data_IF_983996683842
#
_entry.id   IF_983996683842
#
_cell.length_a   1.000
_cell.length_b   1.000
_cell.length_c   1.000
_cell.angle_alpha   90.00
_cell.angle_beta   90.00
_cell.angle_gamma   90.00
#
_symmetry.space_group_name_H-M   'P 1'
#
loop_
_entity.id
_entity.type
_entity.pdbx_description
1 polymer ?
#
# COMPACT_ATOMS: atom_id res chain seq x y z
N UNK A 1 -12.26 104.48 7.28
CA UNK A 1 -11.68 103.73 5.90
C UNK A 1 -12.13 102.77 5.66
N UNK A 2 -13.59 101.89 6.33
CA UNK A 2 -14.05 101.58 5.63
C UNK A 2 -15.35 101.86 4.84
N UNK A 3 -16.02 102.75 5.03
CA UNK A 3 -16.59 103.17 4.20
C UNK A 3 -16.58 103.92 2.25
N UNK A 4 -15.29 104.44 2.34
CA UNK A 4 -14.51 104.98 1.21
C UNK A 4 -14.33 103.49 0.59
N UNK A 5 -13.69 102.69 1.04
CA UNK A 5 -13.59 101.40 0.40
C UNK A 5 -14.63 100.33 0.14
N UNK A 6 -15.78 100.96 0.64
CA UNK A 6 -16.87 100.45 -0.17
C UNK A 6 -17.92 101.15 -1.16
N UNK A 7 -17.80 102.38 -0.86
CA UNK A 7 -18.24 103.46 -2.15
C UNK A 7 -17.43 102.97 -4.13
N UNK A 8 -16.10 103.12 -3.18
CA UNK A 8 -14.94 102.29 -4.59
C UNK A 8 -15.64 101.32 -5.19
N UNK A 9 -15.53 99.93 -3.92
CA UNK A 9 -16.13 98.45 -4.59
C UNK A 9 -17.52 99.04 -5.40
N UNK A 10 -18.59 99.80 -5.29
CA UNK A 10 -20.26 100.08 -5.63
C UNK A 10 -19.71 100.44 -7.03
N UNK A 11 -18.66 101.40 -7.19
CA UNK A 11 -18.12 102.09 -8.48
C UNK A 11 -17.89 101.01 -9.00
N UNK A 12 -16.89 100.17 -8.80
CA UNK A 12 -16.21 99.56 -9.67
C UNK A 12 -17.43 98.14 -10.12
N UNK A 13 -18.43 98.17 -9.11
CA UNK A 13 -19.17 97.10 -10.06
C UNK A 13 -19.90 97.57 -10.78
N UNK A 14 -20.43 98.70 -10.07
CA UNK A 14 -21.17 99.48 -11.75
C UNK A 14 -20.24 99.49 -13.21
N UNK A 15 -19.35 99.96 -12.75
CA UNK A 15 -17.87 99.59 -13.79
C UNK A 15 -18.16 97.88 -14.82
N UNK A 16 -18.36 97.37 -14.06
CA UNK A 16 -18.09 95.74 -14.60
C UNK A 16 -19.27 95.89 -15.21
N UNK A 17 -20.14 96.25 -14.99
CA UNK A 17 -21.64 95.80 -15.51
C UNK A 17 -21.87 97.11 -16.84
N UNK A 18 -21.29 98.01 -17.29
CA UNK A 18 -21.34 98.99 -17.87
C UNK A 18 -22.62 99.96 -17.38
N UNK A 19 -22.59 99.91 -16.48
CA UNK A 19 -23.99 101.33 -15.81
C UNK A 19 -23.55 102.65 -15.01
N UNK A 20 -22.24 102.91 -15.42
CA UNK A 20 -21.91 104.21 -15.07
C UNK A 20 -22.70 105.67 -15.64
N UNK A 21 -22.94 106.53 -14.53
CA UNK A 21 -23.36 107.97 -15.40
C UNK A 21 -21.81 108.67 -15.95
N UNK A 22 -22.04 109.46 -16.31
CA UNK A 22 -20.83 110.42 -16.89
C UNK A 22 -19.94 111.23 -15.54
N UNK A 23 -20.69 111.63 -14.87
CA UNK A 23 -20.41 111.81 -13.22
C UNK A 23 -19.38 111.04 -13.08
N UNK A 24 -19.81 109.69 -12.34
CA UNK A 24 -19.28 108.62 -11.66
C UNK A 24 -17.70 108.21 -12.70
N UNK A 25 -18.15 108.40 -14.05
CA UNK A 25 -16.85 108.02 -14.89
C UNK A 25 -15.59 108.88 -14.45
N UNK A 26 -16.11 109.64 -14.83
CA UNK A 26 -14.75 111.27 -14.15
C UNK A 26 -14.19 110.81 -12.53
N UNK A 27 -14.69 110.24 -11.55
CA UNK A 27 -14.42 110.07 -10.70
C UNK A 27 -13.88 108.48 -10.48
N UNK A 28 -14.60 107.32 -11.33
CA UNK A 28 -13.41 106.56 -11.81
C UNK A 28 -11.94 106.83 -12.39
N UNK A 29 -12.01 107.33 -13.39
CA UNK A 29 -10.83 107.70 -13.92
C UNK A 29 -9.64 108.40 -13.06
N UNK A 30 -9.97 109.39 -12.07
CA UNK A 30 -9.32 109.98 -11.40
C UNK A 30 -8.96 108.90 -10.31
N UNK A 31 -9.68 108.01 -9.64
CA UNK A 31 -9.57 107.17 -8.48
C UNK A 31 -8.62 105.96 -9.34
N UNK A 32 -8.48 105.77 -10.76
CA UNK A 32 -7.73 104.62 -11.16
C UNK A 32 -6.15 105.55 -11.61
N UNK A 33 -6.13 106.89 -11.14
CA UNK A 33 -4.83 107.60 -10.87
C UNK A 33 -4.30 107.71 -9.64
N UNK A 34 -5.01 107.65 -8.73
CA UNK A 34 -4.93 108.24 -7.91
C UNK A 34 -4.52 107.05 -6.71
N UNK A 35 -4.84 105.48 -7.07
CA UNK A 35 -4.83 104.87 -6.00
C UNK A 35 -4.83 103.20 -7.17
N UNK A 36 -3.33 102.62 -6.78
CA UNK A 36 -2.58 101.52 -7.08
C UNK A 36 -3.63 100.25 -7.24
N UNK A 37 -3.90 100.04 -6.16
CA UNK A 37 -4.82 98.96 -5.91
C UNK A 37 -6.34 99.07 -6.38
N UNK A 38 -6.61 100.22 -6.71
CA UNK A 38 -7.71 100.01 -7.80
C UNK A 38 -7.57 100.15 -8.68
N UNK A 39 -6.76 100.49 -9.87
CA UNK A 39 -6.07 100.30 -10.98
C UNK A 39 -5.48 99.20 -11.24
N UNK A 40 -4.77 98.18 -10.10
CA UNK A 40 -4.47 96.60 -10.63
C UNK A 40 -5.61 95.84 -10.92
N UNK A 41 -7.01 95.95 -10.00
CA UNK A 41 -8.28 95.86 -9.90
C UNK A 41 -8.89 95.63 -11.10
N UNK A 42 -8.98 97.01 -11.67
CA UNK A 42 -9.71 97.14 -12.92
C UNK A 42 -8.67 96.42 -14.16
N UNK A 43 -7.33 96.51 -14.02
CA UNK A 43 -6.06 95.64 -14.99
C UNK A 43 -6.84 94.28 -14.98
N UNK A 44 -7.19 93.95 -13.65
CA UNK A 44 -7.22 92.20 -13.52
C UNK A 44 -8.31 91.91 -14.62
N UNK A 45 -9.41 92.68 -14.08
CA UNK A 45 -11.24 92.50 -14.62
C UNK A 45 -10.75 92.56 -15.95
N UNK A 46 -9.83 93.44 -16.62
CA UNK A 46 -10.05 93.14 -18.14
C UNK A 46 -9.18 92.21 -19.25
N UNK A 47 -7.94 92.20 -17.65
CA UNK A 47 -7.27 90.64 -18.33
C UNK A 47 -8.37 88.88 -18.50
N UNK A 48 -9.14 88.85 -17.00
CA UNK A 48 -9.94 87.94 -17.47
C UNK A 48 -11.03 87.79 -18.64
N UNK A 49 -11.82 89.68 -18.43
CA UNK A 49 -13.21 89.12 -19.93
C UNK A 49 -11.81 88.75 -20.92
N UNK A 50 -11.28 89.31 -21.28
CA UNK A 50 -10.34 89.09 -21.98
C UNK A 50 -10.29 87.61 -22.49
N UNK A 51 -9.75 87.13 -21.29
CA UNK A 51 -9.35 85.51 -21.41
C UNK A 51 -11.05 84.61 -21.36
N UNK A 52 -11.82 84.97 -21.13
CA UNK A 52 -12.93 84.44 -20.88
C UNK A 52 -14.26 84.95 -22.94
N UNK A 53 -13.66 85.90 -22.93
CA UNK A 53 -14.33 85.83 -24.48
C UNK A 53 -13.38 85.19 -25.40
N UNK A 54 -12.45 84.82 -25.32
CA UNK A 54 -11.08 83.64 -26.08
C UNK A 54 -11.01 82.15 -25.38
N UNK A 55 -12.15 81.98 -24.53
CA UNK A 55 -12.15 80.19 -23.98
C UNK A 55 -12.41 79.91 -24.59
N UNK A 56 -11.22 78.83 -25.61
CA UNK A 56 -11.84 77.48 -26.30
C UNK A 56 -11.57 76.20 -25.29
N UNK A 57 -12.74 75.53 -24.93
CA UNK A 57 -12.80 74.01 -24.71
C UNK A 57 -11.95 73.42 -25.01
N UNK A 58 -10.65 73.36 -24.01
CA UNK A 58 -9.53 72.15 -24.47
C UNK A 58 -10.46 71.00 -24.72
N UNK A 59 -10.07 69.79 -25.56
CA UNK A 59 -10.14 68.62 -25.77
C UNK A 59 -10.07 67.84 -24.52
N UNK A 60 -11.10 67.31 -23.91
CA UNK A 60 -10.47 66.37 -22.90
C UNK A 60 -9.47 65.06 -23.85
N UNK A 61 -8.79 64.87 -22.97
CA UNK A 61 -8.01 63.80 -23.28
C UNK A 61 -8.45 62.08 -22.96
N UNK A 62 -8.51 61.19 -24.26
CA UNK A 62 -9.23 60.04 -23.59
C UNK A 62 -8.72 59.00 -22.44
N UNK A 63 -8.81 59.71 -21.56
CA UNK A 63 -8.61 59.22 -20.20
C UNK A 63 -9.65 57.40 -20.13
N UNK A 64 -8.55 56.70 -20.23
CA UNK A 64 -8.81 55.17 -19.91
C UNK A 64 -9.28 54.86 -18.36
N UNK A 65 -10.07 55.02 -18.16
CA UNK A 65 -10.44 54.32 -17.00
C UNK A 65 -9.96 53.34 -16.43
N UNK A 66 -9.71 52.58 -17.01
CA UNK A 66 -9.19 50.86 -16.85
C UNK A 66 -8.06 50.77 -16.60
N UNK A 67 -6.97 52.24 -17.16
CA UNK A 67 -5.38 52.48 -16.19
C UNK A 67 -5.22 52.34 -14.89
N UNK A 68 -6.02 53.50 -14.33
CA UNK A 68 -5.96 54.45 -13.30
C UNK A 68 -5.72 53.37 -12.14
N UNK A 69 -6.02 52.17 -11.94
CA UNK A 69 -5.95 51.10 -10.80
C UNK A 69 -5.35 50.16 -11.30
N UNK A 70 -4.84 49.50 -12.56
CA UNK A 70 -3.86 48.80 -12.30
C UNK A 70 -2.57 48.40 -11.81
N UNK A 71 -2.83 48.68 -10.80
CA UNK A 71 -1.69 48.01 -9.95
C UNK A 71 -1.86 46.96 -9.42
N UNK A 72 -1.50 45.68 -10.56
CA UNK A 72 -1.35 44.38 -10.10
C UNK A 72 -0.06 44.28 -9.50
N UNK A 73 -0.85 44.27 -7.72
CA UNK A 73 -0.02 44.21 -6.77
C UNK A 73 0.27 43.06 -6.57
N UNK A 74 1.57 42.70 -6.60
CA UNK A 74 1.82 40.73 -6.41
C UNK A 74 1.08 40.45 -5.16
N UNK A 75 -0.09 39.57 -5.01
CA UNK A 75 -0.18 39.20 -4.08
C UNK A 75 1.40 38.24 -3.14
N UNK A 76 1.71 38.81 -1.80
CA UNK A 76 2.58 38.18 -1.07
C UNK A 76 1.99 36.56 -0.95
N UNK A 77 3.39 36.16 -0.98
CA UNK A 77 3.05 34.15 -0.64
C UNK A 77 2.40 33.83 0.54
N UNK A 78 1.95 34.94 1.44
CA UNK A 78 1.31 34.61 2.77
C UNK A 78 -0.50 35.02 2.16
N UNK A 79 -0.21 35.88 1.35
CA UNK A 79 -1.83 36.32 0.69
C UNK A 79 -2.52 35.35 0.02
N UNK A 80 -1.88 33.97 0.23
CA UNK A 80 -2.74 33.02 -0.73
C UNK A 80 -4.33 32.49 -0.37
N UNK A 81 -5.05 32.70 -1.17
CA UNK A 81 -6.12 32.07 -0.80
C UNK A 81 -6.50 31.04 0.08
N UNK A 82 -5.81 29.61 -0.05
CA UNK A 82 -5.67 28.94 0.66
C UNK A 82 -5.42 28.97 2.42
N UNK A 83 -4.85 29.82 3.09
CA UNK A 83 -4.43 30.00 3.92
C UNK A 83 -5.91 30.39 5.28
N UNK A 84 -6.63 30.82 4.45
CA UNK A 84 -8.00 31.33 5.22
C UNK A 84 -8.78 29.90 5.59
N UNK A 85 -8.63 29.29 4.67
CA UNK A 85 -9.64 28.00 4.13
C UNK A 85 -8.69 26.82 5.07
N UNK A 86 -7.31 26.77 5.39
CA UNK A 86 -6.31 26.12 6.13
C UNK A 86 -6.99 26.55 7.55
N UNK A 87 -6.84 27.43 7.82
CA UNK A 87 -7.03 27.68 9.27
C UNK A 87 -8.74 27.19 9.63
N UNK A 88 -9.43 27.47 8.79
CA UNK A 88 -10.95 27.15 8.83
C UNK A 88 -10.99 25.38 9.40
N UNK A 89 -10.20 24.39 8.59
CA UNK A 89 -10.22 23.28 8.62
C UNK A 89 -9.35 22.54 9.87
N UNK A 90 -8.82 23.54 10.13
CA UNK A 90 -7.62 23.16 11.28
C UNK A 90 -8.42 23.29 12.58
N UNK A 91 -9.28 24.19 12.19
CA UNK A 91 -10.56 24.86 13.49
C UNK A 91 -11.39 23.46 13.83
N UNK A 92 -11.87 23.46 12.72
CA UNK A 92 -13.17 22.43 12.50
C UNK A 92 -11.96 20.94 13.25
N UNK A 93 -10.87 20.42 12.82
CA UNK A 93 -10.44 19.02 13.20
C UNK A 93 -9.92 19.52 14.34
N UNK A 94 -9.85 20.55 15.29
CA UNK A 94 -9.01 21.03 16.64
C UNK A 94 -10.87 20.48 17.49
N UNK A 95 -12.03 20.87 17.20
CA UNK A 95 -13.30 20.61 17.22
C UNK A 95 -13.57 19.15 17.86
N UNK A 96 -13.14 18.76 16.36
CA UNK A 96 -13.66 17.31 16.51
C UNK A 96 -12.88 16.77 16.88
N UNK A 97 -11.16 16.76 17.22
CA UNK A 97 -10.21 16.21 18.30
C UNK A 97 -10.92 16.32 19.81
N UNK A 98 -11.36 17.66 20.38
CA UNK A 98 -11.69 17.42 21.13
C UNK A 98 -12.90 16.68 21.77
N UNK A 99 -14.37 16.91 20.92
CA UNK A 99 -15.42 16.48 20.96
C UNK A 99 -15.15 14.51 21.02
N UNK A 100 -14.11 14.19 20.23
CA UNK A 100 -14.09 12.87 19.91
C UNK A 100 -13.08 12.20 20.49
N UNK A 101 -12.44 13.49 21.28
CA UNK A 101 -11.33 12.32 22.24
C UNK A 101 -10.47 11.72 21.74
N UNK A 102 -10.27 11.93 20.49
CA UNK A 102 -9.00 11.48 19.92
C UNK A 102 -7.73 11.30 20.40
N UNK A 103 -7.69 10.05 20.93
CA UNK A 103 -5.79 9.89 21.00
C UNK A 103 -4.90 9.00 20.21
N UNK A 104 -3.51 10.12 20.15
CA UNK A 104 -2.60 9.44 18.87
C UNK A 104 -1.70 8.94 19.46
N UNK A 105 -1.64 7.58 19.07
CA UNK A 105 -0.36 6.92 20.10
C UNK A 105 0.46 6.65 19.05
N UNK A 106 1.75 7.11 19.27
CA UNK A 106 3.10 6.44 17.82
C UNK A 106 3.81 5.62 18.58
N UNK A 107 3.62 4.12 18.58
CA UNK A 107 4.77 3.61 19.01
C UNK A 107 5.41 2.58 17.61
N UNK A 108 6.77 2.05 17.68
CA UNK A 108 7.63 1.26 16.58
C UNK A 108 7.00 1.17 14.94
N UNK A 109 6.92 2.29 14.81
CA UNK A 109 6.44 2.64 13.26
C UNK A 109 5.21 2.27 13.23
N UNK A 110 4.03 2.11 14.05
CA UNK A 110 2.71 2.22 13.62
C UNK A 110 1.92 2.96 14.19
N UNK A 111 0.64 3.93 13.67
CA UNK A 111 0.11 4.76 13.89
C UNK A 111 -0.99 4.20 14.25
N UNK A 112 -1.23 3.96 15.80
CA UNK A 112 -2.74 3.70 16.08
C UNK A 112 -3.61 5.21 17.01
N UNK A 113 -4.78 5.18 16.03
CA UNK A 113 -6.02 6.25 16.18
C UNK A 113 -6.63 5.34 17.08
N UNK A 114 -7.07 5.87 18.51
CA UNK A 114 -8.11 5.30 19.62
C UNK A 114 -9.08 6.51 19.67
N UNK A 115 -10.43 6.11 19.31
CA UNK A 115 -11.89 6.88 20.00
C UNK A 115 -11.73 6.55 21.21
N UNK A 116 -11.65 7.85 22.49
CA UNK A 116 -11.80 7.83 23.79
C UNK A 116 -13.27 7.72 23.87
N UNK A 117 -14.25 6.74 23.68
CA UNK A 117 -15.94 6.98 23.99
C UNK A 117 -15.73 5.90 24.75
N UNK A 118 -15.66 5.76 26.19
CA UNK A 118 -16.43 4.65 26.85
C UNK A 118 -17.11 4.19 27.02
N UNK A 119 -18.61 4.57 25.93
CA UNK A 119 -19.62 3.78 25.62
C UNK A 119 -19.05 2.81 24.21
N UNK A 120 -18.60 3.18 23.55
CA UNK A 120 -17.80 2.63 22.65
C UNK A 120 -16.84 1.40 22.86
N UNK A 121 -16.06 1.45 23.73
CA UNK A 121 -15.25 0.93 24.44
C UNK A 121 -15.93 -0.65 24.76
N UNK A 122 -16.69 -0.07 25.58
CA UNK A 122 -17.57 -1.74 26.06
C UNK A 122 -18.33 -1.99 24.73
N UNK A 123 -18.92 -1.81 23.87
CA UNK A 123 -19.11 -2.46 22.61
C UNK A 123 -18.20 -3.02 21.64
N UNK A 124 -17.50 -2.25 21.65
CA UNK A 124 -16.10 -2.88 21.07
C UNK A 124 -15.51 -4.41 21.98
N UNK A 125 -15.28 -4.20 22.97
CA UNK A 125 -15.28 -5.45 24.23
C UNK A 125 -16.01 -6.36 24.01
N UNK A 126 -17.52 -6.12 23.72
CA UNK A 126 -18.40 -6.98 23.91
C UNK A 126 -18.20 -7.35 22.39
N UNK A 127 -18.07 -7.13 21.64
CA UNK A 127 -18.21 -7.90 20.14
C UNK A 127 -16.83 -8.43 19.77
N UNK A 128 -15.90 -7.74 20.05
CA UNK A 128 -14.45 -8.64 20.64
C UNK A 128 -14.47 -10.16 21.37
N UNK A 129 -15.48 -10.03 22.63
CA UNK A 129 -15.16 -11.15 23.22
C UNK A 129 -16.48 -12.04 22.70
N UNK A 130 -17.99 -11.59 22.14
CA UNK A 130 -18.38 -12.50 20.81
C UNK A 130 -17.56 -12.87 19.88
N UNK A 131 -16.86 -12.60 19.30
CA UNK A 131 -15.81 -12.77 17.90
C UNK A 131 -14.97 -14.13 18.88
N UNK A 132 -13.87 -13.83 20.00
CA UNK A 132 -13.22 -14.74 20.43
C UNK A 132 -13.73 -15.83 20.74
N UNK A 133 -15.40 -15.78 20.92
CA UNK A 133 -15.81 -16.87 21.89
C UNK A 133 -16.24 -17.48 20.47
N UNK A 134 -16.75 -17.34 19.61
CA UNK A 134 -17.24 -17.80 18.34
C UNK A 134 -15.92 -18.80 17.70
N UNK A 135 -15.08 -17.97 18.04
CA UNK A 135 -13.41 -18.61 17.21
C UNK A 135 -12.68 -19.79 17.89
N UNK A 136 -13.02 -19.73 19.71
CA UNK A 136 -12.56 -20.51 20.40
C UNK A 136 -13.32 -21.83 20.32
N UNK A 137 -15.06 -21.64 20.25
CA UNK A 137 -15.74 -22.75 19.35
C UNK A 137 -15.47 -23.60 18.31
N UNK A 138 -15.14 -22.51 17.11
CA UNK A 138 -14.70 -23.21 15.83
C UNK A 138 -13.92 -23.38 16.20
N UNK A 139 -12.34 -23.12 16.35
CA UNK A 139 -11.27 -24.11 16.34
C UNK A 139 -11.61 -25.15 17.35
N UNK A 140 -12.29 -25.69 18.27
CA UNK A 140 -12.17 -26.62 19.36
C UNK A 140 -12.92 -28.15 18.36
N UNK A 141 -14.12 -27.42 17.54
CA UNK A 141 -14.29 -28.67 16.68
C UNK A 141 -13.64 -28.73 15.50
N UNK A 142 -12.96 -28.01 15.27
CA UNK A 142 -11.86 -27.97 14.40
C UNK A 142 -10.52 -29.00 14.63
N UNK A 143 -10.37 -28.94 15.68
CA UNK A 143 -9.29 -29.82 16.46
C UNK A 143 -9.94 -31.21 16.57
N UNK A 144 -11.06 -31.34 16.76
CA UNK A 144 -11.60 -32.36 16.93
C UNK A 144 -11.48 -33.42 15.76
N UNK A 145 -12.36 -32.70 14.88
CA UNK A 145 -11.98 -33.29 13.33
C UNK A 145 -10.69 -33.81 12.81
N UNK A 146 -10.01 -32.64 13.37
CA UNK A 146 -8.16 -33.29 12.57
C UNK A 146 -7.78 -34.17 13.57
N UNK A 147 -8.11 -34.61 15.06
CA UNK A 147 -8.02 -35.48 15.31
C UNK A 147 -8.29 -37.31 15.14
N UNK A 148 -9.74 -36.98 14.94
CA UNK A 148 -10.27 -37.94 14.39
C UNK A 148 -10.15 -38.42 13.08
N UNK A 149 -9.50 -37.58 12.16
CA UNK A 149 -8.58 -37.84 11.07
C UNK A 149 -7.36 -38.45 11.40
N UNK A 150 -6.65 -38.08 12.07
CA UNK A 150 -5.13 -38.49 12.45
C UNK A 150 -5.79 -39.69 12.96
N UNK A 151 -6.17 -40.15 13.76
CA UNK A 151 -6.76 -41.16 14.30
C UNK A 151 -7.09 -42.56 13.55
N UNK A 152 -8.23 -42.08 12.77
CA UNK A 152 -8.07 -43.30 11.24
C UNK A 152 -7.03 -43.19 10.21
N UNK A 153 -6.30 -42.40 9.78
CA UNK A 153 -5.50 -42.46 9.47
C UNK A 153 -4.14 -42.90 9.98
N UNK A 154 -3.96 -43.55 11.20
CA UNK A 154 -3.25 -43.89 11.87
C UNK A 154 -3.83 -45.51 11.99
N UNK A 155 -4.81 -46.04 12.35
CA UNK A 155 -5.23 -47.12 12.03
C UNK A 155 -5.31 -47.81 10.71
N UNK A 156 -5.58 -47.06 9.35
CA UNK A 156 -5.40 -48.00 8.44
C UNK A 156 -3.73 -47.44 7.86
N UNK A 157 -3.14 -46.92 8.45
CA UNK A 157 -1.47 -47.03 8.37
C UNK A 157 -1.20 -48.51 8.77
N UNK A 158 -1.65 -48.42 10.07
CA UNK A 158 -1.41 -49.87 11.08
C UNK A 158 -2.00 -50.86 10.12
N UNK A 159 -2.74 -50.91 9.77
CA UNK A 159 -3.45 -52.06 8.82
C UNK A 159 -2.76 -52.25 7.86
N UNK A 160 -2.34 -51.26 7.02
CA UNK A 160 -1.59 -51.42 5.35
C UNK A 160 -0.14 -52.14 6.03
N UNK A 161 -0.07 -51.69 6.82
CA UNK A 161 1.66 -52.27 7.73
C UNK A 161 1.23 -54.10 8.10
N UNK A 162 0.75 -53.81 9.05
CA UNK A 162 0.33 -55.13 8.97
C UNK A 162 -0.62 -56.30 7.50
N UNK A 163 -0.93 -56.01 7.15
CA UNK A 163 -1.54 -56.63 6.19
C UNK A 163 0.09 -56.91 4.66
N UNK A 164 0.63 -55.77 4.77
CA UNK A 164 2.01 -56.02 3.87
C UNK A 164 3.04 -56.88 4.81
N UNK A 165 3.29 -56.78 5.89
CA UNK A 165 4.04 -57.69 6.60
C UNK A 165 3.19 -59.24 6.18
N UNK A 166 1.88 -59.45 6.43
CA UNK A 166 1.34 -60.45 6.63
C UNK A 166 1.28 -61.24 5.17
N UNK A 167 1.32 -60.13 4.28
CA UNK A 167 1.42 -60.64 2.70
C UNK A 167 2.30 -60.86 2.49
N UNK A 168 3.93 -60.31 2.92
CA UNK A 168 5.50 -60.45 3.01
C UNK A 168 5.71 -61.64 3.26
N UNK A 169 5.18 -62.14 4.55
CA UNK A 169 5.56 -63.04 5.44
C UNK A 169 5.15 -64.49 4.26
N UNK A 170 3.73 -64.21 4.36
CA UNK A 170 3.09 -65.48 3.33
C UNK A 170 3.44 -65.33 1.97
N UNK A 171 4.47 -64.54 1.15
CA UNK A 171 5.21 -64.67 -0.29
C UNK A 171 6.51 -65.54 0.38
N UNK A 172 7.39 -64.88 1.77
CA UNK A 172 8.54 -65.12 1.67
C UNK A 172 7.72 -66.70 2.05
N UNK A 173 7.40 -67.30 3.09
CA UNK A 173 7.49 -68.84 3.53
C UNK A 173 7.19 -69.44 1.87
N UNK A 174 6.39 -68.91 0.86
CA UNK A 174 6.31 -69.83 -0.03
C UNK A 174 7.40 -69.96 -0.95
N UNK A 175 8.44 -69.19 -1.06
CA UNK A 175 9.27 -69.16 -1.59
C UNK A 175 10.32 -70.01 -0.85
N UNK A 176 10.57 -69.82 0.50
CA UNK A 176 11.02 -70.42 0.82
C UNK A 176 10.63 -72.49 0.95
N UNK A 177 9.77 -72.05 1.14
CA UNK A 177 8.93 -74.14 0.74
C UNK A 177 9.61 -74.12 -0.69
N UNK A 178 9.37 -73.56 -1.66
CA UNK A 178 10.04 -73.58 -2.54
C UNK A 178 11.21 -74.35 -3.25
N UNK A 179 11.80 -73.47 -1.99
CA UNK A 179 13.52 -73.58 -1.89
C UNK A 179 13.88 -74.57 -1.41
N UNK A 180 13.20 -75.14 -0.51
CA UNK A 180 12.98 -76.75 0.05
C UNK A 180 12.74 -77.31 -0.60
N UNK A 181 11.75 -77.42 -1.45
CA UNK A 181 11.31 -78.54 -2.54
C UNK A 181 12.45 -78.89 -3.61
N UNK A 182 13.19 -77.85 -3.91
CA UNK A 182 13.57 -77.90 -4.85
C UNK A 182 15.45 -78.34 -4.47
N UNK A 183 15.61 -77.98 -3.21
CA UNK A 183 16.47 -78.88 -2.32
C UNK A 183 16.24 -80.13 -2.45
N UNK A 184 15.36 -80.56 -2.05
CA UNK A 184 15.29 -81.96 -1.61
C UNK A 184 15.30 -82.61 -2.76
N UNK A 185 14.49 -81.93 -3.97
CA UNK A 185 14.57 -82.59 -5.55
C UNK A 185 16.22 -83.24 -6.15
N UNK A 186 16.86 -81.93 -5.63
CA UNK A 186 18.45 -81.85 -6.06
C UNK A 186 19.36 -83.16 -5.46
N UNK A 187 18.96 -83.15 -3.57
CA UNK A 187 19.09 -84.20 -3.29
C UNK A 187 18.91 -85.68 -3.71
N UNK A 188 18.00 -85.83 -4.03
CA UNK A 188 17.33 -87.18 -5.16
C UNK A 188 17.62 -87.75 -5.83
N UNK A 189 18.15 -86.77 -7.07
CA UNK A 189 18.72 -86.58 -8.23
C UNK A 189 20.18 -87.14 -7.74
N UNK A 190 20.84 -86.26 -6.82
CA UNK A 190 22.15 -86.76 -7.01
C UNK A 190 22.30 -88.14 -6.34
N UNK A 191 21.27 -88.60 -5.05
CA UNK A 191 20.80 -89.88 -4.49
C UNK A 191 21.00 -91.24 -5.61
N UNK A 192 20.16 -90.79 -6.40
CA UNK A 192 20.11 -91.89 -7.49
C UNK A 192 20.95 -91.88 -8.49
N UNK A 193 21.49 -90.97 -8.56
CA UNK A 193 22.87 -91.01 -9.78
C UNK A 193 23.94 -92.00 -8.65
N UNK A 194 23.90 -91.72 -7.51
CA UNK A 194 25.30 -92.01 -6.94
C UNK A 194 24.77 -93.54 -6.55
N UNK A 195 23.46 -94.25 -6.78
CA UNK A 195 23.20 -95.31 -6.46
C UNK A 195 23.53 -95.91 -7.52
N UNK A 196 22.95 -95.76 -8.58
CA UNK A 196 23.22 -95.96 -10.32
C UNK A 196 24.66 -95.86 -10.40
N UNK A 197 25.74 -95.14 -9.86
CA UNK A 197 27.19 -95.26 -10.22
C UNK A 197 27.46 -96.66 -9.42
N UNK A 198 26.86 -97.04 -8.10
CA UNK A 198 27.12 -97.66 -7.34
C UNK A 198 26.81 -99.44 -8.04
N UNK A 199 25.43 -99.20 -8.57
CA UNK A 199 25.06 -100.53 -9.32
C UNK A 199 25.96 -100.74 -10.16
N UNK A 200 26.29 -99.84 -10.87
CA UNK A 200 27.02 -100.18 -12.13
C UNK A 200 28.58 -100.68 -11.80
N UNK A 201 29.03 -99.85 -10.88
CA UNK A 201 30.24 -100.76 -10.20
C UNK A 201 30.18 -102.06 -9.81
N UNK A 202 29.56 -102.44 -8.74
CA UNK A 202 29.36 -104.01 -8.41
C UNK A 202 29.19 -104.60 -9.87
N UNK A 203 28.16 -104.48 -10.55
CA UNK A 203 28.07 -105.07 -11.71
C UNK A 203 29.38 -105.08 -12.84
N UNK A 204 30.03 -104.34 -12.52
CA UNK A 204 31.60 -104.28 -13.30
C UNK A 204 32.29 -105.53 -12.26
N UNK A 205 32.63 -105.09 -11.30
CA UNK A 205 33.41 -105.76 -10.14
C UNK A 205 32.53 -107.59 -10.19
N UNK A 206 31.69 -107.89 -10.38
CA UNK A 206 30.86 -108.97 -10.36
C UNK A 206 31.28 -110.03 -11.33
N UNK A 207 31.01 -109.04 -12.53
CA UNK A 207 31.07 -109.53 -14.28
C UNK A 207 32.88 -109.58 -14.53
N UNK A 208 34.02 -108.84 -13.69
CA UNK A 208 35.04 -109.41 -13.92
C UNK A 208 35.77 -110.14 -12.87
N UNK A 209 34.82 -110.51 -11.75
CA UNK A 209 35.28 -111.50 -10.73
C UNK A 209 34.58 -113.33 -11.35
N UNK A 210 33.49 -113.04 -11.76
CA UNK A 210 32.77 -114.04 -12.82
C UNK A 210 33.46 -114.64 -13.87
N UNK A 211 34.41 -113.87 -14.54
CA UNK A 211 35.06 -113.83 -15.58
C UNK A 211 36.52 -114.35 -15.34
N UNK A 212 36.39 -114.41 -14.07
CA UNK A 212 38.10 -115.51 -13.56
C UNK A 212 37.38 -117.22 -13.53
N UNK A 213 37.60 -117.79 -14.43
CA UNK A 213 37.61 -119.27 -13.81
C UNK A 213 38.66 -119.88 -12.85
N UNK A 214 37.55 -119.87 -11.35
CA UNK A 214 38.53 -120.38 -10.36
C UNK A 214 39.08 -121.95 -10.84
N UNK A 215 38.42 -122.83 -11.50
CA UNK A 215 39.63 -124.25 -11.71
C UNK A 215 40.63 -124.12 -12.40
N UNK A 216 41.44 -122.77 -12.99
CA UNK A 216 42.64 -122.96 -13.15
C UNK A 216 43.58 -122.80 -12.73
N UNK A 217 43.36 -122.70 -11.36
CA UNK A 217 44.04 -122.43 -10.49
C UNK A 217 45.24 -124.10 -9.20
N UNK A 218 44.02 -125.04 -9.53
CA UNK A 218 44.32 -125.78 -8.53
C UNK A 218 44.88 -127.46 -9.30
N UNK A 219 44.95 -127.13 -11.11
CA UNK A 219 45.71 -128.03 -11.42
C UNK A 219 47.35 -128.29 -11.48
N UNK A 220 47.60 -127.73 -10.76
CA UNK A 220 49.35 -127.88 -10.06
C UNK A 220 49.51 -127.24 -8.40
N UNK A 221 49.52 -128.77 -7.80
CA UNK A 221 50.35 -128.62 -6.44
C UNK A 221 49.89 -129.56 -5.68
N UNK A 222 50.08 -131.23 -6.38
CA UNK A 222 50.22 -132.18 -5.35
C UNK A 222 51.42 -133.44 -6.22
N UNK A 223 52.18 -134.27 -5.69
CA UNK A 223 52.53 -134.54 -3.93
C UNK A 223 53.47 -133.75 -3.31
N UNK A 224 54.13 -134.65 -1.68
CA UNK A 224 54.38 -135.67 -1.22
C UNK A 224 54.69 -135.10 0.37
N UNK A 225 54.51 -135.91 1.30
CA UNK A 225 54.76 -136.52 1.74
C UNK A 225 55.72 -136.46 2.99
N UNK A 226 55.49 -136.48 4.39
CA UNK A 226 55.43 -137.84 5.28
C UNK A 226 55.09 -137.20 6.51
N UNK A 227 54.09 -137.81 7.57
CA UNK A 227 54.17 -139.12 8.15
C UNK A 227 53.05 -139.70 9.01
#
# INVERSE_FOLDING_TARGET
>A
MSDLNKAKQALFMKWTESELTDHEQQLFEQYCIDDEDFADKVSVHGRLQQMSEHYEAAEVPDWDRSTGFSHAQASPWWQWKGLPALSFATSIAAILLVTLKLEFTVHDGSMTISFSGAAQQKQIEQLVNERIAEYAALQNSKFEEQAELLQNNQMQMNTQLANYVLATSRTERREDFAELIKHVNEQREDDQVFYARQINRLKTDINANSRRPDWLSELNEQPNSEN
#
